data_IF_119730898912
#
_entry.id   IF_119730898912
#
_cell.length_a   1.000
_cell.length_b   1.000
_cell.length_c   1.000
_cell.angle_alpha   90.00
_cell.angle_beta   90.00
_cell.angle_gamma   90.00
#
_symmetry.space_group_name_H-M   'P 1'
#
loop_
_entity.id
_entity.type
_entity.pdbx_description
1 polymer ?
#
# COMPACT_ATOMS: atom_id res chain seq x y z
N UNK A 1 -7.03 -24.19 8.88
CA UNK A 1 -6.06 -23.74 8.62
C UNK A 1 -5.27 -22.41 9.25
N UNK A 2 -4.43 -22.60 10.12
CA UNK A 2 -4.10 -21.29 10.72
C UNK A 2 -3.34 -20.37 10.12
N UNK A 3 -4.10 -18.95 10.51
CA UNK A 3 -4.21 -17.42 9.66
C UNK A 3 -2.32 -17.76 9.98
N UNK A 4 -1.43 -18.09 9.20
CA UNK A 4 -0.28 -17.87 9.58
C UNK A 4 0.25 -16.36 9.60
N UNK A 5 -0.65 -15.65 9.13
CA UNK A 5 0.09 -14.03 9.23
C UNK A 5 -0.16 -13.75 10.64
N UNK A 6 -0.47 -14.98 11.39
CA UNK A 6 -0.52 -14.01 12.79
C UNK A 6 0.32 -15.00 13.69
N UNK A 7 1.20 -15.15 12.92
CA UNK A 7 2.84 -16.07 14.16
C UNK A 7 3.22 -14.66 14.66
N UNK A 8 3.34 -14.35 16.11
CA UNK A 8 4.04 -13.28 17.06
C UNK A 8 5.90 -13.55 16.46
N UNK A 9 6.61 -12.82 15.59
CA UNK A 9 7.72 -12.61 15.66
C UNK A 9 8.85 -13.11 16.72
N UNK A 10 8.06 -12.56 17.90
CA UNK A 10 8.33 -13.08 19.29
C UNK A 10 8.50 -14.18 19.94
N UNK A 11 8.08 -15.53 19.13
CA UNK A 11 8.38 -16.88 19.30
C UNK A 11 9.54 -17.17 18.47
N UNK A 12 10.41 -16.40 18.20
CA UNK A 12 11.31 -17.07 16.73
C UNK A 12 12.29 -17.65 18.17
N UNK A 13 12.98 -18.39 17.61
CA UNK A 13 14.00 -19.92 18.73
C UNK A 13 15.04 -18.63 18.42
N UNK A 14 15.14 -19.05 19.89
CA UNK A 14 17.57 -18.36 20.23
C UNK A 14 16.94 -16.76 20.09
N UNK A 15 15.98 -16.10 20.23
CA UNK A 15 15.85 -14.93 20.72
C UNK A 15 15.22 -14.37 22.01
N UNK A 16 15.93 -13.53 22.34
CA UNK A 16 15.64 -13.31 23.94
C UNK A 16 14.93 -12.28 24.01
N UNK A 17 13.65 -11.96 24.48
CA UNK A 17 12.52 -11.27 24.88
C UNK A 17 13.18 -9.54 25.31
N UNK A 18 13.78 -9.82 26.05
CA UNK A 18 14.64 -8.46 26.78
C UNK A 18 15.97 -7.59 25.78
N UNK A 19 16.45 -8.12 24.82
CA UNK A 19 17.63 -8.28 24.22
C UNK A 19 16.51 -6.88 22.60
N UNK A 20 14.80 -7.40 22.52
CA UNK A 20 14.02 -7.38 21.62
C UNK A 20 13.65 -5.62 21.67
N UNK A 21 13.23 -4.54 20.72
CA UNK A 21 11.96 -3.99 21.05
C UNK A 21 10.83 -4.55 21.03
N UNK A 22 9.82 -4.46 21.83
CA UNK A 22 8.47 -5.46 21.42
C UNK A 22 7.44 -4.22 21.26
N UNK A 23 7.51 -4.54 19.73
CA UNK A 23 6.63 -3.11 19.16
C UNK A 23 5.11 -3.87 19.21
N UNK A 24 4.07 -3.08 19.00
CA UNK A 24 2.13 -3.61 18.95
C UNK A 24 1.85 -3.45 17.40
N UNK A 25 2.91 -3.39 16.66
CA UNK A 25 2.51 -3.69 15.31
C UNK A 25 2.99 -2.49 14.98
N UNK A 26 2.75 -2.10 13.22
CA UNK A 26 2.91 -0.87 12.33
C UNK A 26 1.87 0.08 12.62
N UNK A 27 2.28 1.27 13.21
CA UNK A 27 0.75 2.79 12.69
C UNK A 27 1.01 3.22 11.86
N UNK A 28 1.72 3.19 10.84
CA UNK A 28 1.73 3.79 9.94
C UNK A 28 2.81 3.96 8.82
N UNK A 29 3.03 3.99 7.27
CA UNK A 29 3.84 3.89 6.96
C UNK A 29 3.88 5.63 5.92
N UNK A 30 4.83 5.84 5.71
CA UNK A 30 5.20 7.19 5.00
C UNK A 30 5.68 7.36 3.48
N UNK A 31 4.96 7.75 2.08
CA UNK A 31 5.09 8.00 1.05
C UNK A 31 5.46 9.29 0.88
N UNK A 32 6.62 9.48 0.17
CA UNK A 32 7.03 11.04 0.25
C UNK A 32 6.36 11.07 -1.29
N UNK A 33 5.61 12.21 -1.45
CA UNK A 33 5.34 12.77 -2.38
C UNK A 33 5.61 14.98 -2.99
N UNK A 34 5.65 14.99 -4.17
CA UNK A 34 5.80 16.90 -4.47
C UNK A 34 4.82 17.55 -3.62
N UNK A 35 4.13 17.04 -3.52
CA UNK A 35 2.97 18.00 -3.29
C UNK A 35 1.73 17.41 -2.23
N UNK A 36 1.84 16.91 -1.02
CA UNK A 36 1.35 16.28 -0.17
C UNK A 36 -0.71 16.57 -0.26
N UNK A 37 -0.64 17.42 -0.52
CA UNK A 37 -2.55 18.29 -0.98
C UNK A 37 -3.06 17.38 -2.07
N UNK A 38 -2.16 17.86 -3.17
CA UNK A 38 -2.49 16.83 -4.35
C UNK A 38 -2.69 15.60 -3.74
N UNK A 39 -2.16 15.04 -3.43
CA UNK A 39 -1.42 13.13 -3.06
C UNK A 39 -2.77 13.06 -2.45
N UNK A 40 -3.51 13.68 -1.72
CA UNK A 40 -4.44 13.55 -0.39
C UNK A 40 -5.90 13.05 -1.42
N UNK A 41 -5.65 14.27 -2.25
CA UNK A 41 -7.25 14.21 -2.89
C UNK A 41 -7.07 12.99 -4.21
N UNK A 42 -5.79 12.55 -4.64
CA UNK A 42 -5.59 11.50 -5.66
C UNK A 42 -6.13 9.99 -4.49
N UNK A 43 -5.05 9.93 -3.01
CA UNK A 43 -5.45 8.76 -2.45
C UNK A 43 -7.34 8.99 -2.10
N UNK A 44 -8.12 9.93 -1.85
CA UNK A 44 -9.40 9.73 -1.51
C UNK A 44 -9.83 9.73 -2.95
N UNK A 45 -9.53 10.33 -4.02
CA UNK A 45 -10.53 10.17 -5.33
C UNK A 45 -10.51 8.61 -5.88
N UNK A 46 -8.93 7.87 -6.20
CA UNK A 46 -8.92 6.78 -6.92
C UNK A 46 -8.99 5.47 -5.54
N UNK A 47 -8.75 5.90 -4.31
CA UNK A 47 -8.48 4.72 -3.52
C UNK A 47 -9.63 4.95 -2.38
N UNK A 48 -10.48 5.77 -2.40
CA UNK A 48 -11.25 5.97 -1.18
C UNK A 48 -10.67 6.27 -0.01
N UNK A 49 -9.45 6.44 0.17
CA UNK A 49 -8.73 7.18 1.24
C UNK A 49 -9.61 8.00 2.29
N UNK A 50 -9.55 8.52 3.03
CA UNK A 50 -10.03 9.18 4.50
C UNK A 50 -8.88 10.12 4.48
N UNK A 51 -9.35 11.14 3.96
CA UNK A 51 -8.39 12.42 4.35
C UNK A 51 -8.38 12.93 5.88
N UNK A 52 -7.45 12.20 6.63
CA UNK A 52 -8.07 13.20 7.89
C UNK A 52 -7.73 14.81 8.50
N UNK A 53 -6.37 14.60 8.06
CA UNK A 53 -5.68 16.36 7.99
C UNK A 53 -4.85 16.83 7.07
N UNK A 54 -4.26 17.91 7.19
CA UNK A 54 -3.14 17.99 6.56
C UNK A 54 -2.34 19.41 7.33
N UNK A 55 -0.67 19.32 7.73
CA UNK A 55 -0.04 20.53 7.62
C UNK A 55 0.79 21.11 7.11
N UNK A 56 1.83 21.68 6.97
CA UNK A 56 2.52 22.13 5.83
C UNK A 56 3.33 21.48 4.96
N UNK A 57 3.65 20.46 5.75
CA UNK A 57 4.27 19.30 5.46
C UNK A 57 4.18 17.74 5.04
N UNK A 58 2.45 17.86 5.47
CA UNK A 58 1.85 16.42 5.64
C UNK A 58 0.70 16.34 5.55
N UNK A 59 0.19 14.99 5.14
CA UNK A 59 -1.33 14.80 4.43
C UNK A 59 -1.26 13.33 5.40
N UNK A 60 -2.59 13.32 6.10
CA UNK A 60 -2.36 12.44 7.38
C UNK A 60 -3.89 11.37 6.33
N UNK A 61 -3.71 10.39 6.26
CA UNK A 61 -4.39 9.50 5.73
C UNK A 61 -5.23 7.89 6.10
N UNK A 62 -6.18 7.99 6.23
CA UNK A 62 -6.64 5.94 6.57
C UNK A 62 -7.39 5.44 5.58
N UNK A 63 -7.09 4.20 5.39
CA UNK A 63 -7.64 3.01 5.03
C UNK A 63 -8.17 1.92 5.15
N UNK A 64 -9.06 1.67 5.57
CA UNK A 64 -9.37 0.12 6.05
C UNK A 64 -9.46 -0.26 7.12
N UNK A 65 -8.51 1.14 8.08
CA UNK A 65 -8.35 1.13 10.14
C UNK A 65 -6.81 1.20 9.95
N UNK A 66 -6.12 0.96 8.43
CA UNK A 66 -4.66 1.44 8.56
C UNK A 66 -4.29 3.07 8.19
N UNK A 67 -2.98 3.48 8.79
CA UNK A 67 -2.76 4.88 8.48
C UNK A 67 -1.83 4.98 7.64
N UNK A 68 -1.78 5.87 7.14
CA UNK A 68 -0.43 6.59 6.42
C UNK A 68 -0.15 7.46 6.16
N UNK A 69 1.36 8.55 5.96
CA UNK A 69 1.13 9.87 6.09
C UNK A 69 1.82 10.06 4.34
N UNK A 70 1.38 10.94 3.91
CA UNK A 70 1.66 11.86 2.51
C UNK A 70 2.86 12.72 2.88
N UNK A 71 3.94 12.43 2.83
CA UNK A 71 5.19 13.36 3.55
C UNK A 71 5.68 14.75 1.94
N UNK A 72 5.26 15.75 1.89
CA UNK A 72 6.08 16.83 0.86
C UNK A 72 7.69 16.73 1.07
N UNK A 73 7.89 16.17 -0.42
CA UNK A 73 9.19 15.90 -0.89
C UNK A 73 9.39 17.07 -2.41
N UNK A 74 9.69 18.06 -2.18
CA UNK A 74 9.61 18.97 -3.52
C UNK A 74 10.56 18.23 -4.48
N UNK A 75 11.51 17.27 -4.18
CA UNK A 75 12.46 16.78 -5.17
C UNK A 75 12.02 15.20 -5.24
N UNK A 76 10.90 14.91 -4.63
CA UNK A 76 10.44 13.60 -5.08
C UNK A 76 10.69 12.72 -6.06
N UNK A 77 10.95 11.46 -6.48
CA UNK A 77 11.28 10.50 -7.16
C UNK A 77 11.30 9.06 -6.74
N UNK A 78 10.74 8.43 -7.79
CA UNK A 78 10.25 7.35 -7.49
C UNK A 78 11.26 6.55 -7.44
N UNK A 79 11.50 5.81 -6.18
CA UNK A 79 12.49 5.10 -5.81
C UNK A 79 12.31 3.62 -6.23
N UNK A 80 11.63 3.16 -7.68
CA UNK A 80 11.91 1.98 -8.34
C UNK A 80 12.65 2.51 -9.53
N UNK A 81 13.69 1.52 -10.27
CA UNK A 81 13.39 2.05 -11.71
C UNK A 81 12.25 1.59 -12.45
N UNK A 82 12.54 2.31 -13.97
CA UNK A 82 11.01 1.93 -14.85
C UNK A 82 10.79 0.24 -14.83
N UNK A 83 9.77 0.05 -14.35
CA UNK A 83 8.73 -1.54 -14.84
C UNK A 83 8.95 -2.32 -13.27
N UNK A 84 10.07 -1.90 -12.26
CA UNK A 84 10.13 -2.75 -11.62
C UNK A 84 9.10 -2.09 -10.10
N UNK A 85 9.19 -2.94 -8.85
CA UNK A 85 7.82 -3.04 -7.71
C UNK A 85 8.62 -3.09 -6.95
N UNK A 86 9.82 -2.96 -6.79
CA UNK A 86 10.59 -3.95 -5.34
C UNK A 86 9.97 -2.89 -4.01
N UNK A 87 9.67 -1.44 -4.16
CA UNK A 87 9.02 -0.74 -3.36
C UNK A 87 7.99 0.03 -3.68
N UNK A 88 6.64 -0.51 -3.16
CA UNK A 88 5.37 -0.76 -2.94
C UNK A 88 4.38 -0.89 -1.77
N UNK A 89 3.18 -0.03 -1.97
CA UNK A 89 2.29 -0.59 -1.33
C UNK A 89 1.09 -0.95 -1.36
N UNK A 90 0.67 -2.35 -0.92
CA UNK A 90 -0.70 -2.65 -1.69
C UNK A 90 -1.70 -2.24 -1.03
N UNK A 91 -2.87 -2.30 -0.85
CA UNK A 91 -4.28 -2.10 -0.83
C UNK A 91 -5.16 -3.19 -1.54
N UNK A 92 -5.57 -3.60 -0.35
CA UNK A 92 -6.58 -4.64 -0.52
C UNK A 92 -7.92 -4.46 -0.62
N UNK A 93 -8.34 -5.47 -1.27
CA UNK A 93 -9.57 -5.44 -2.15
C UNK A 93 -10.45 -6.63 -1.84
N UNK A 94 -11.75 -6.63 -2.22
CA UNK A 94 -12.78 -7.72 -2.50
C UNK A 94 -12.92 -8.39 -3.66
N UNK A 95 -12.99 -9.71 -3.76
CA UNK A 95 -12.95 -9.93 -4.83
C UNK A 95 -13.69 -9.11 -6.59
N UNK A 96 -15.38 -8.86 -5.99
CA UNK A 96 -15.75 -7.91 -6.80
C UNK A 96 -15.58 -6.72 -6.61
N UNK A 97 -15.02 -6.07 -6.31
CA UNK A 97 -13.81 -4.71 -6.25
C UNK A 97 -12.83 -4.98 -6.84
N UNK A 98 -12.07 -6.22 -6.77
CA UNK A 98 -10.42 -6.39 -7.93
C UNK A 98 -11.69 -5.53 -9.30
N UNK A 99 -11.97 -6.41 -10.08
CA UNK A 99 -12.61 -6.01 -11.28
C UNK A 99 -13.28 -4.35 -11.62
N UNK A 100 -14.11 -3.90 -10.39
CA UNK A 100 -14.26 -2.90 -10.60
C UNK A 100 -13.03 -1.58 -10.34
N UNK A 101 -12.13 -2.31 -9.42
CA UNK A 101 -11.19 -1.21 -9.35
C UNK A 101 -9.85 -1.32 -10.50
N UNK A 102 -9.87 -2.46 -11.17
CA UNK A 102 -9.42 -2.04 -12.89
C UNK A 102 -10.46 -1.40 -13.94
N UNK A 103 -11.15 -0.95 -13.72
CA UNK A 103 -12.35 -0.24 -14.38
C UNK A 103 -11.91 0.75 -14.21
N UNK A 104 -11.92 1.35 -12.87
CA UNK A 104 -11.59 2.82 -12.60
C UNK A 104 -10.34 3.57 -13.13
N UNK A 105 -9.54 2.25 -12.51
CA UNK A 105 -7.93 2.95 -13.38
C UNK A 105 -8.02 3.21 -14.78
N UNK A 106 -8.87 2.14 -15.33
CA UNK A 106 -8.56 2.30 -16.87
C UNK A 106 -9.73 3.32 -17.14
N UNK A 107 -10.60 4.09 -17.06
CA UNK A 107 -11.53 5.13 -17.00
C UNK A 107 -11.04 6.67 -16.25
N UNK A 108 -9.62 6.26 -15.60
CA UNK A 108 -8.99 7.38 -15.11
C UNK A 108 -7.80 7.62 -16.16
N UNK A 109 -7.58 6.92 -16.87
CA UNK A 109 -6.22 6.29 -17.76
C UNK A 109 -5.07 6.60 -16.95
N UNK A 110 -4.93 5.67 -16.41
CA UNK A 110 -4.02 5.21 -14.94
C UNK A 110 -3.71 3.77 -15.13
N UNK A 111 -2.55 3.15 -15.91
CA UNK A 111 -2.38 2.18 -16.52
C UNK A 111 -2.02 1.12 -15.37
N UNK A 112 -2.06 0.09 -15.39
CA UNK A 112 -2.06 -1.05 -14.74
C UNK A 112 -0.39 -1.20 -15.54
N UNK A 113 0.61 -1.67 -14.92
CA UNK A 113 2.02 -2.09 -15.42
C UNK A 113 2.19 -3.22 -15.60
N UNK A 114 2.08 -4.20 -14.41
CA UNK A 114 1.88 -5.43 -13.86
C UNK A 114 0.42 -6.57 -13.12
N UNK A 115 0.46 -7.24 -13.99
CA UNK A 115 -0.96 -8.01 -13.86
C UNK A 115 -0.41 -9.70 -13.21
N UNK A 116 -0.91 -10.50 -11.76
CA UNK A 116 -0.40 -11.84 -11.66
C UNK A 116 -1.69 -11.81 -10.97
N UNK A 117 -2.64 -13.32 -11.53
CA UNK A 117 -3.65 -14.26 -10.94
C UNK A 117 -2.98 -15.31 -10.07
N UNK A 118 -1.53 -15.45 -10.01
CA UNK A 118 -1.23 -16.55 -9.66
C UNK A 118 0.01 -16.74 -8.87
N UNK A 119 0.70 -17.59 -8.33
CA UNK A 119 1.83 -17.83 -7.92
C UNK A 119 2.91 -16.59 -6.41
N UNK A 120 2.08 -16.23 -5.68
CA UNK A 120 2.76 -15.51 -4.54
C UNK A 120 2.32 -16.47 -3.84
N UNK A 121 3.14 -16.83 -3.25
CA UNK A 121 3.35 -18.07 -2.04
C UNK A 121 2.66 -17.61 -0.72
N UNK A 122 2.79 -16.35 -0.05
CA UNK A 122 2.24 -15.40 1.13
C UNK A 122 1.07 -15.23 1.02
N UNK A 123 1.24 -14.47 -0.45
CA UNK A 123 -0.16 -13.87 -0.68
C UNK A 123 -0.94 -14.43 -2.10
N UNK A 124 -1.65 -15.45 -2.18
CA UNK A 124 -1.87 -16.06 -3.37
C UNK A 124 -3.13 -15.10 -3.79
N UNK A 125 -3.68 -14.81 -4.55
CA UNK A 125 -4.76 -13.54 -5.31
C UNK A 125 -3.88 -13.07 -6.14
N UNK A 126 -4.91 -11.83 -6.67
CA UNK A 126 -4.67 -11.53 -8.05
C UNK A 126 -4.15 -9.61 -7.66
N UNK A 127 -3.02 -9.51 -8.50
CA UNK A 127 -2.32 -8.64 -7.80
C UNK A 127 -2.23 -7.56 -9.44
N UNK A 128 -2.09 -6.27 -9.25
CA UNK A 128 -2.11 -5.28 -10.12
C UNK A 128 -1.50 -4.54 -9.39
N UNK A 129 -0.46 -3.40 -10.51
CA UNK A 129 0.04 -2.60 -9.88
C UNK A 129 0.06 -1.28 -11.09
N UNK A 130 0.17 0.00 -10.27
CA UNK A 130 0.13 1.08 -10.63
C UNK A 130 0.83 2.31 -10.38
N UNK A 131 0.90 3.38 -10.76
CA UNK A 131 1.89 4.84 -10.37
C UNK A 131 0.83 5.65 -9.64
N UNK A 132 0.61 6.35 -8.63
CA UNK A 132 0.18 7.49 -8.49
C UNK A 132 0.81 8.75 -9.17
N UNK A 133 0.14 10.00 -8.47
CA UNK A 133 0.66 10.83 -9.31
C UNK A 133 2.19 11.34 -9.34
N UNK A 134 2.83 10.93 -8.40
CA UNK A 134 4.37 11.40 -8.04
C UNK A 134 5.22 10.07 -8.87
N UNK A 135 4.58 9.17 -9.50
CA UNK A 135 5.02 7.99 -9.56
C UNK A 135 5.38 6.75 -8.83
N UNK A 136 4.50 6.93 -7.23
CA UNK A 136 4.93 5.73 -6.66
C UNK A 136 4.28 4.73 -6.97
N UNK A 137 4.64 3.24 -6.41
CA UNK A 137 4.07 1.99 -6.92
C UNK A 137 3.14 1.77 -5.82
N UNK A 138 1.91 1.30 -6.31
CA UNK A 138 1.03 0.79 -5.58
C UNK A 138 0.62 -0.69 -6.31
N UNK A 139 0.00 -1.37 -5.37
CA UNK A 139 -0.55 -2.43 -5.83
C UNK A 139 -2.45 -2.67 -5.17
N UNK A 140 -3.16 -3.01 -5.77
CA UNK A 140 -4.28 -3.55 -5.95
C UNK A 140 -4.47 -4.31 -5.90
N UNK A 141 -4.84 -5.48 -4.23
CA UNK A 141 -4.52 -7.15 -3.84
C UNK A 141 -5.82 -7.66 -3.53
N UNK A 142 -6.65 -8.74 -4.36
CA UNK A 142 -7.26 -9.29 -3.66
C UNK A 142 -6.65 -10.91 -3.52
N UNK A 143 -6.87 -11.37 -1.99
CA UNK A 143 -6.52 -12.81 -1.61
C UNK A 143 -7.61 -13.76 -1.82
N UNK A 144 -7.13 -14.56 -2.36
CA UNK A 144 -7.81 -15.91 -2.49
C UNK A 144 -8.02 -16.24 -0.86
N UNK A 145 -9.54 -17.14 -0.57
CA UNK A 145 -9.84 -17.30 0.09
C UNK A 145 -9.63 -18.75 0.92
N UNK A 146 -8.69 -19.14 2.31
CA UNK A 146 -7.77 -20.35 2.43
C UNK A 146 -8.51 -21.19 2.76
#
# INVERSE_FOLDING_TARGET
MENTMNVPIRDVPGVTPKDQIRTKGILHFTIGVRDHIAAAKFYADVLSCNHIRSSDRYSFMECGGSFFVLAKIPHHVNPNNPGEDAHHHAFMVDEDEFDRAMAVLKARNIETFKYTSEGHHTFPGRHAYFHDSDGNCLEIVYLYPK
#
